data_IF_385574126240
#
_entry.id   IF_385574126240
#
_cell.length_a   1.000
_cell.length_b   1.000
_cell.length_c   1.000
_cell.angle_alpha   90.00
_cell.angle_beta   90.00
_cell.angle_gamma   90.00
#
_symmetry.space_group_name_H-M   'P 1'
#
loop_
_entity.id
_entity.type
_entity.pdbx_description
1 polymer ?
#
# COMPACT_ATOMS: atom_id res chain seq x y z
N UNK A 1 -3.09 -9.03 28.72
CA UNK A 1 -2.58 -9.04 27.13
C UNK A 1 -1.65 -10.23 27.14
N UNK A 2 -2.53 -11.61 26.49
CA UNK A 2 -1.05 -12.48 26.29
C UNK A 2 -0.61 -12.20 25.18
N UNK A 3 0.79 -12.29 24.76
CA UNK A 3 1.32 -11.89 23.87
C UNK A 3 1.43 -12.86 22.84
N UNK A 4 0.06 -13.44 21.83
CA UNK A 4 -0.12 -14.15 20.99
C UNK A 4 1.12 -13.95 19.44
N UNK A 5 1.58 -15.11 19.71
CA UNK A 5 2.96 -15.01 18.36
C UNK A 5 2.28 -14.15 17.26
N UNK A 6 2.67 -13.61 16.95
CA UNK A 6 2.49 -12.76 15.72
C UNK A 6 3.74 -12.97 14.40
N UNK A 7 2.97 -13.15 13.38
CA UNK A 7 4.12 -12.63 12.25
C UNK A 7 3.38 -11.86 11.55
N UNK A 8 4.42 -10.36 10.87
CA UNK A 8 4.11 -9.92 9.91
C UNK A 8 4.50 -9.86 8.38
N UNK A 9 4.14 -9.74 7.66
CA UNK A 9 4.14 -10.01 6.33
C UNK A 9 4.55 -8.38 5.68
N UNK A 10 5.85 -7.93 5.80
CA UNK A 10 6.06 -6.73 5.55
C UNK A 10 6.06 -6.19 4.00
N UNK A 11 7.05 -7.09 3.12
CA UNK A 11 7.24 -6.63 1.51
C UNK A 11 7.60 -8.31 1.10
N UNK A 12 7.40 -8.07 -0.38
CA UNK A 12 8.14 -9.83 -0.93
C UNK A 12 7.90 -8.91 -2.41
N UNK A 13 9.49 -8.89 -2.68
CA UNK A 13 9.65 -8.30 -4.15
C UNK A 13 10.58 -9.66 -4.76
N UNK A 14 9.90 -9.44 -5.67
CA UNK A 14 10.88 -10.09 -6.72
C UNK A 14 11.92 -9.23 -8.32
N UNK A 15 12.62 -9.67 -8.96
CA UNK A 15 12.99 -8.85 -10.10
C UNK A 15 12.12 -9.09 -11.13
N UNK A 16 12.05 -8.15 -11.71
CA UNK A 16 11.11 -7.98 -12.58
C UNK A 16 11.18 -9.04 -13.57
N UNK A 17 12.23 -9.70 -14.09
CA UNK A 17 12.57 -10.63 -14.95
C UNK A 17 12.21 -11.88 -14.57
N UNK A 18 12.04 -12.18 -13.19
CA UNK A 18 11.83 -13.58 -12.83
C UNK A 18 9.80 -13.15 -12.15
N UNK A 19 9.56 -12.40 -12.57
CA UNK A 19 7.65 -12.48 -11.70
C UNK A 19 6.90 -13.45 -11.94
N UNK A 20 7.53 -14.11 -12.85
CA UNK A 20 6.10 -15.17 -13.31
C UNK A 20 6.73 -15.99 -12.27
N UNK A 21 8.03 -16.54 -11.87
CA UNK A 21 8.30 -17.30 -10.73
C UNK A 21 7.19 -17.42 -9.69
N UNK A 22 6.73 -15.83 -8.68
CA UNK A 22 5.73 -15.88 -7.98
C UNK A 22 6.85 -16.10 -6.87
N UNK A 23 7.99 -16.10 -6.87
CA UNK A 23 8.87 -16.31 -5.50
C UNK A 23 8.38 -15.41 -4.20
N UNK A 24 7.76 -14.36 -3.97
CA UNK A 24 7.22 -13.98 -2.71
C UNK A 24 6.21 -14.93 -2.31
N UNK A 25 5.31 -15.11 -2.81
CA UNK A 25 3.96 -16.30 -2.47
C UNK A 25 4.57 -17.69 -1.83
N UNK A 26 6.25 -17.97 -2.73
CA UNK A 26 6.21 -19.49 -2.40
C UNK A 26 7.09 -19.34 -0.79
N UNK A 27 7.96 -18.02 -1.30
CA UNK A 27 8.40 -17.82 -0.07
C UNK A 27 7.95 -17.65 1.55
N UNK A 28 6.34 -17.08 1.05
CA UNK A 28 5.66 -16.87 2.53
C UNK A 28 4.82 -18.31 2.60
N UNK A 29 4.76 -18.76 1.56
CA UNK A 29 4.24 -20.56 1.72
C UNK A 29 4.80 -21.43 2.62
N UNK A 30 6.30 -21.17 2.40
CA UNK A 30 6.97 -22.03 3.40
C UNK A 30 7.47 -21.03 5.07
N UNK A 31 7.35 -20.20 4.72
CA UNK A 31 7.56 -19.37 6.21
C UNK A 31 6.68 -20.01 6.93
N UNK A 32 5.04 -19.66 6.22
CA UNK A 32 3.64 -20.23 6.91
C UNK A 32 3.91 -22.04 7.16
N UNK A 33 4.04 -22.34 6.42
CA UNK A 33 4.39 -24.22 7.06
C UNK A 33 5.56 -24.51 7.93
N UNK A 34 6.23 -24.00 7.93
CA UNK A 34 7.59 -24.44 8.80
C UNK A 34 7.54 -23.13 10.00
N UNK A 35 6.49 -22.42 10.25
CA UNK A 35 6.10 -21.69 11.73
C UNK A 35 4.31 -21.95 12.27
N UNK A 36 3.88 -23.10 11.66
CA UNK A 36 2.29 -23.22 12.01
C UNK A 36 2.41 -23.59 13.45
N UNK A 37 3.20 -24.14 14.00
CA UNK A 37 2.94 -24.88 15.75
C UNK A 37 3.72 -23.57 16.31
N UNK A 38 4.18 -22.24 15.66
CA UNK A 38 4.94 -21.44 17.00
C UNK A 38 4.11 -20.10 16.51
N UNK A 39 3.56 -19.48 15.38
CA UNK A 39 2.91 -18.52 14.78
C UNK A 39 1.22 -18.72 15.14
N UNK A 40 0.52 -17.91 15.80
CA UNK A 40 -0.60 -18.05 15.68
C UNK A 40 -1.20 -17.27 15.02
N UNK A 41 -0.90 -15.84 14.71
CA UNK A 41 -1.35 -14.79 13.75
C UNK A 41 -0.08 -14.49 12.70
N UNK A 42 -0.73 -14.94 11.57
CA UNK A 42 0.07 -13.87 10.14
C UNK A 42 -1.05 -12.74 10.10
N UNK A 43 -0.02 -11.64 10.51
CA UNK A 43 -0.42 -10.21 10.16
C UNK A 43 -0.05 -9.76 8.54
N UNK A 44 -0.86 -9.73 7.67
CA UNK A 44 -0.21 -9.27 6.57
C UNK A 44 -0.33 -7.75 6.22
N UNK A 45 -0.87 -6.97 6.80
CA UNK A 45 -0.51 -5.67 7.26
C UNK A 45 -2.07 -4.71 6.39
N UNK A 46 -1.83 -3.38 6.41
CA UNK A 46 -2.86 -2.80 6.03
C UNK A 46 -2.94 -2.68 4.35
N UNK A 47 -3.93 -3.14 3.91
CA UNK A 47 -4.21 -2.81 2.57
C UNK A 47 -5.37 -1.90 2.14
N UNK A 48 -5.71 -1.15 0.76
CA UNK A 48 -6.88 -0.69 0.37
C UNK A 48 -7.67 -1.77 -0.55
N UNK A 49 -8.68 -1.68 0.09
CA UNK A 49 -9.94 -2.37 -1.20
C UNK A 49 -9.74 -1.97 -2.19
N UNK A 50 -9.20 -3.15 -3.56
CA UNK A 50 -9.98 -3.05 -4.37
C UNK A 50 -7.80 -3.09 -5.37
N UNK A 51 -6.95 -2.84 -4.43
CA UNK A 51 -6.02 -2.98 -4.94
C UNK A 51 -5.25 -4.13 -4.80
N UNK A 52 -4.00 -4.43 -5.81
CA UNK A 52 -3.04 -5.33 -6.12
C UNK A 52 -2.86 -6.33 -5.04
N UNK A 53 -2.12 -5.33 -3.71
CA UNK A 53 -1.56 -6.09 -2.61
C UNK A 53 -3.30 -6.56 -1.52
N UNK A 54 -4.00 -5.95 -1.56
CA UNK A 54 -5.20 -6.08 -1.22
C UNK A 54 -5.72 -7.77 -1.61
N UNK A 55 -5.99 -7.02 -3.14
CA UNK A 55 -6.12 -9.12 -4.12
C UNK A 55 -4.97 -10.44 -3.73
N UNK A 56 -3.72 -9.93 -3.54
CA UNK A 56 -2.66 -10.46 -2.84
C UNK A 56 -3.14 -11.28 -1.59
N UNK A 57 -3.49 -10.83 -0.85
CA UNK A 57 -3.12 -11.04 0.73
C UNK A 57 -5.12 -11.81 0.67
N UNK A 58 -5.82 -10.94 -0.19
CA UNK A 58 -7.30 -12.15 0.02
C UNK A 58 -6.91 -13.78 -0.61
N UNK A 59 -6.08 -13.94 -1.17
CA UNK A 59 -5.96 -14.87 -1.81
C UNK A 59 -5.40 -16.27 -0.92
N UNK A 60 -4.81 -15.47 0.65
CA UNK A 60 -4.46 -16.34 1.44
C UNK A 60 -6.03 -16.65 2.58
N UNK A 61 -7.01 -16.16 2.16
CA UNK A 61 -7.90 -16.05 3.01
C UNK A 61 -8.18 -15.77 4.48
N UNK A 62 -7.64 -14.06 4.50
CA UNK A 62 -7.43 -13.55 5.93
C UNK A 62 -8.45 -13.30 6.49
N UNK A 63 -8.89 -12.74 7.86
CA UNK A 63 -9.51 -12.37 8.10
C UNK A 63 -9.64 -10.92 7.85
N UNK A 64 -10.45 -10.11 7.17
CA UNK A 64 -10.36 -8.60 7.08
C UNK A 64 -11.19 -7.84 8.01
N UNK A 65 -10.21 -7.50 8.92
CA UNK A 65 -10.86 -6.19 9.84
C UNK A 65 -10.07 -5.03 9.59
N UNK A 66 -11.29 -4.41 9.69
CA UNK A 66 -10.99 -2.57 9.67
C UNK A 66 -10.11 -1.77 9.83
N UNK A 67 -8.92 -1.87 9.18
CA UNK A 67 -8.46 -0.75 10.02
C UNK A 67 -8.49 0.68 9.97
N UNK A 68 -8.59 1.13 11.66
CA UNK A 68 -9.15 2.33 12.04
C UNK A 68 -7.62 2.97 11.92
N UNK A 69 -7.12 3.31 11.05
CA UNK A 69 -5.76 3.81 10.71
C UNK A 69 -5.57 5.60 10.76
N UNK A 70 -5.37 5.91 12.28
CA UNK A 70 -4.90 6.96 12.49
C UNK A 70 -3.97 8.05 11.42
N UNK A 71 -4.45 9.03 10.45
CA UNK A 71 -3.44 9.95 10.12
C UNK A 71 -3.69 11.29 10.62
N UNK A 72 -2.84 11.58 11.12
CA UNK A 72 -2.15 12.57 11.86
C UNK A 72 -2.70 13.45 10.97
N UNK A 73 -3.44 14.52 10.11
CA UNK A 73 -3.46 15.61 9.47
C UNK A 73 -2.83 16.78 10.46
N UNK A 74 -1.63 17.44 10.06
CA UNK A 74 -1.16 17.85 11.18
C UNK A 74 -1.33 19.36 10.40
N UNK A 75 -2.15 19.38 9.62
CA UNK A 75 -2.69 20.81 8.99
C UNK A 75 -4.57 20.25 8.59
N UNK A 76 -5.05 21.10 9.38
CA UNK A 76 -6.69 20.61 9.80
C UNK A 76 -7.54 21.08 8.09
N UNK A 77 -8.21 20.61 7.88
CA UNK A 77 -8.88 20.98 6.74
C UNK A 77 -9.05 20.36 5.12
N UNK A 78 -8.13 19.31 5.06
CA UNK A 78 -8.22 18.91 3.82
C UNK A 78 -8.66 17.63 3.79
N UNK A 79 -9.79 18.09 2.79
CA UNK A 79 -10.15 16.25 2.47
C UNK A 79 -9.42 15.31 1.77
N UNK A 80 -8.87 14.14 2.62
CA UNK A 80 -8.33 12.78 2.04
C UNK A 80 -8.82 12.63 0.21
N UNK A 81 -7.94 13.36 -0.49
CA UNK A 81 -8.13 12.94 -2.07
C UNK A 81 -7.73 11.55 -2.52
N UNK A 82 -9.09 10.76 -2.60
CA UNK A 82 -8.19 9.52 -3.13
C UNK A 82 -7.94 9.53 -4.68
N UNK A 83 -6.65 9.06 -4.86
CA UNK A 83 -5.88 9.22 -5.80
C UNK A 83 -6.65 8.19 -7.28
N UNK A 84 -6.82 7.20 -7.25
CA UNK A 84 -7.93 6.54 -7.81
C UNK A 84 -9.40 7.38 -8.48
N UNK A 85 -9.42 8.80 -7.86
CA UNK A 85 -10.99 9.45 -7.88
C UNK A 85 -10.08 10.06 -9.63
N UNK A 86 -11.91 9.77 -9.88
CA UNK A 86 -12.07 10.54 -11.27
C UNK A 86 -11.34 11.95 -11.95
N UNK A 87 -11.43 12.28 -10.30
CA UNK A 87 -10.95 14.08 -10.57
C UNK A 87 -9.37 14.30 -10.01
N UNK A 88 -8.47 13.53 -9.58
CA UNK A 88 -7.22 13.38 -9.72
C UNK A 88 -6.56 12.79 -10.75
N UNK A 89 -7.47 11.82 -11.11
CA UNK A 89 -6.61 11.21 -12.43
C UNK A 89 -7.05 12.02 -14.21
N UNK A 90 -8.10 12.70 -13.37
CA UNK A 90 -8.10 14.09 -14.75
C UNK A 90 -6.98 14.82 -14.17
N UNK A 91 -7.10 15.84 -13.27
CA UNK A 91 -5.81 16.20 -12.70
C UNK A 91 -4.17 16.22 -13.56
N UNK A 92 -4.28 15.02 -12.91
CA UNK A 92 -2.56 14.32 -13.25
C UNK A 92 -2.85 13.91 -14.84
N UNK A 93 -3.22 13.66 -15.67
CA UNK A 93 -3.61 14.09 -16.81
C UNK A 93 -3.23 15.20 -17.65
N UNK A 94 -3.73 15.98 -17.11
CA UNK A 94 -4.04 17.64 -17.38
C UNK A 94 -2.72 18.40 -16.97
N UNK A 95 -2.61 17.98 -15.49
CA UNK A 95 -0.69 18.48 -15.18
C UNK A 95 0.05 17.86 -16.00
N UNK A 96 0.09 16.28 -16.96
CA UNK A 96 1.10 16.12 -17.58
C UNK A 96 1.36 16.58 -18.77
N UNK A 97 -0.16 17.08 -19.25
CA UNK A 97 0.03 17.14 -20.93
C UNK A 97 0.14 18.64 -20.52
N UNK A 98 -0.41 19.80 -19.97
CA UNK A 98 -0.07 21.09 -19.96
C UNK A 98 1.02 21.72 -19.45
N UNK A 99 1.65 20.66 -18.56
CA UNK A 99 2.77 21.65 -17.46
C UNK A 99 3.90 21.43 -18.32
N UNK A 100 4.63 22.53 -18.56
CA UNK A 100 6.33 22.23 -19.25
C UNK A 100 6.72 22.07 -17.87
N UNK A 101 8.16 20.94 -18.52
CA UNK A 101 9.09 20.46 -17.02
C UNK A 101 9.51 21.23 -16.60
N UNK A 102 10.15 22.72 -16.60
CA UNK A 102 10.79 23.89 -15.86
C UNK A 102 9.46 24.07 -14.92
N UNK A 103 7.90 24.26 -15.10
CA UNK A 103 6.70 24.59 -14.17
C UNK A 103 7.29 23.76 -13.79
N UNK A 104 6.75 22.57 -14.30
CA UNK A 104 6.73 21.15 -12.82
C UNK A 104 7.92 21.29 -12.11
N UNK A 105 9.29 21.66 -12.50
CA UNK A 105 9.91 21.56 -11.23
C UNK A 105 9.94 22.44 -9.82
N UNK A 106 9.44 24.02 -10.22
CA UNK A 106 9.16 25.17 -9.74
C UNK A 106 7.94 25.48 -8.56
N UNK A 107 7.23 24.63 -9.56
CA UNK A 107 5.47 24.69 -8.92
C UNK A 107 5.43 23.70 -8.04
N UNK A 108 5.53 22.10 -8.80
CA UNK A 108 5.63 20.93 -8.06
C UNK A 108 5.90 20.73 -6.68
N UNK A 109 6.47 21.02 -5.90
CA UNK A 109 7.29 20.85 -4.99
C UNK A 109 6.80 21.42 -3.48
N UNK A 110 5.66 22.73 -4.29
CA UNK A 110 5.21 23.76 -3.37
C UNK A 110 3.38 23.11 -3.27
N UNK A 111 3.43 22.81 -4.27
CA UNK A 111 1.71 22.17 -4.59
C UNK A 111 1.97 20.94 -3.74
N UNK A 112 3.21 19.58 -3.59
CA UNK A 112 3.06 18.32 -3.38
C UNK A 112 2.94 18.30 -1.39
N UNK A 113 3.64 19.88 -1.17
CA UNK A 113 3.79 20.23 -0.03
C UNK A 113 2.77 21.07 0.63
N UNK A 114 1.73 21.42 -0.25
CA UNK A 114 0.04 22.13 0.15
C UNK A 114 -0.43 20.71 0.21
N UNK A 115 -0.43 19.21 0.24
CA UNK A 115 -1.06 18.33 -0.14
C UNK A 115 -0.89 17.40 0.96
N UNK A 116 0.22 17.65 2.25
CA UNK A 116 0.83 17.04 3.36
C UNK A 116 1.27 16.01 3.01
N UNK A 117 1.97 16.33 1.80
CA UNK A 117 3.88 15.31 2.05
C UNK A 117 5.26 15.92 2.20
#
# INVERSE_FOLDING_TARGET
IMKETYATWYDGVALPEYKSFNAPTLILWHFIKNNINYIKIMDFGVSREGSTNYDYKKKWNPEIVRASKLYYFFNSGGEVVDPRSKKYSLFSLVWRKAVPGFIAKMIGPRIRKSMGS
#
